data_IF_123603964671
#
_entry.id   IF_123603964671
#
_cell.length_a   1.000
_cell.length_b   1.000
_cell.length_c   1.000
_cell.angle_alpha   90.00
_cell.angle_beta   90.00
_cell.angle_gamma   90.00
#
_symmetry.space_group_name_H-M   'P 1'
#
loop_
_entity.id
_entity.type
_entity.pdbx_description
1 polymer ?
#
# COMPACT_ATOMS: atom_id res chain seq x y z
N UNK A 1 -18.41 16.91 -6.95
CA UNK A 1 -17.34 15.92 -7.23
C UNK A 1 -17.21 15.84 -8.77
N UNK A 2 -17.81 15.64 -10.08
CA UNK A 2 -17.62 15.36 -11.76
C UNK A 2 -16.96 16.53 -11.79
N UNK A 3 -17.63 17.69 -11.46
CA UNK A 3 -17.11 19.28 -11.88
C UNK A 3 -15.97 19.62 -11.55
N UNK A 4 -15.82 18.82 -9.78
CA UNK A 4 -14.59 19.21 -9.52
C UNK A 4 -13.47 18.58 -10.13
N UNK A 5 -13.85 17.33 -10.15
CA UNK A 5 -12.30 16.52 -11.13
C UNK A 5 -12.58 17.04 -12.53
N UNK A 6 -13.46 17.76 -12.86
CA UNK A 6 -13.00 18.03 -14.72
C UNK A 6 -12.49 19.46 -14.15
N UNK A 7 -12.56 20.43 -13.21
CA UNK A 7 -11.95 21.79 -13.24
C UNK A 7 -10.20 21.35 -12.66
N UNK A 8 -9.99 19.94 -11.70
CA UNK A 8 -9.15 19.72 -11.43
C UNK A 8 -7.92 19.34 -12.76
N UNK A 9 -8.74 18.72 -14.20
CA UNK A 9 -7.90 18.21 -15.07
C UNK A 9 -7.50 19.65 -15.80
N UNK A 10 -8.69 20.26 -15.97
CA UNK A 10 -8.35 21.78 -16.47
C UNK A 10 -7.35 22.70 -15.44
N UNK A 11 -7.06 22.35 -14.73
CA UNK A 11 -5.67 23.37 -13.85
C UNK A 11 -4.74 22.78 -14.02
N UNK A 12 -4.27 21.30 -14.21
CA UNK A 12 -3.33 20.60 -14.47
C UNK A 12 -2.93 20.02 -15.39
N UNK A 13 -3.87 19.97 -16.81
CA UNK A 13 -3.01 20.17 -17.96
C UNK A 13 -3.78 21.19 -18.89
N UNK A 14 -3.37 21.54 -20.12
CA UNK A 14 -1.90 20.96 -20.37
C UNK A 14 -0.86 22.05 -19.65
N UNK A 15 -1.12 23.09 -19.15
CA UNK A 15 -0.11 23.49 -18.84
C UNK A 15 -0.22 24.22 -17.75
N UNK A 16 0.36 23.71 -16.34
CA UNK A 16 0.34 24.36 -14.95
C UNK A 16 1.05 25.68 -14.55
N UNK A 17 -0.31 26.65 -13.99
CA UNK A 17 0.15 27.96 -13.95
C UNK A 17 0.80 27.61 -12.23
N UNK A 18 2.09 27.91 -12.47
CA UNK A 18 2.75 27.91 -10.91
C UNK A 18 2.36 29.05 -9.91
N UNK A 19 2.50 30.33 -10.34
CA UNK A 19 1.76 31.16 -9.65
C UNK A 19 0.60 31.52 -9.12
N UNK A 20 -0.31 30.60 -9.63
CA UNK A 20 -1.48 30.28 -9.24
C UNK A 20 -2.32 29.19 -8.48
N UNK A 21 -1.15 28.28 -8.41
CA UNK A 21 -1.50 26.47 -8.59
C UNK A 21 -1.90 26.34 -6.95
N UNK A 22 -1.81 26.84 -6.02
CA UNK A 22 -2.55 26.27 -4.99
C UNK A 22 -3.95 27.15 -4.75
N UNK A 23 -4.36 28.01 -5.74
CA UNK A 23 -5.76 29.03 -5.78
C UNK A 23 -6.61 28.16 -6.77
N UNK A 24 -5.85 27.66 -7.58
CA UNK A 24 -6.50 27.29 -8.57
C UNK A 24 -6.84 25.57 -8.45
N UNK A 25 -6.04 24.77 -7.37
CA UNK A 25 -6.37 23.70 -6.78
C UNK A 25 -7.80 23.81 -5.59
N UNK A 26 -7.66 24.93 -4.84
CA UNK A 26 -8.53 24.89 -3.91
C UNK A 26 -9.93 25.61 -4.54
N UNK A 27 -9.93 26.18 -5.62
CA UNK A 27 -11.12 25.89 -6.23
C UNK A 27 -11.66 24.91 -7.00
N UNK A 28 -11.06 24.61 -7.20
CA UNK A 28 -11.64 22.89 -7.74
C UNK A 28 -12.69 22.35 -6.70
N UNK A 29 -12.40 22.26 -5.45
CA UNK A 29 -13.06 21.59 -4.27
C UNK A 29 -12.48 20.28 -4.00
N UNK A 30 -12.04 19.58 -4.94
CA UNK A 30 -11.65 18.35 -5.05
C UNK A 30 -11.44 17.51 -3.43
N UNK A 31 -10.31 18.37 -3.02
CA UNK A 31 -9.98 18.05 -1.66
C UNK A 31 -10.82 17.61 -0.83
N UNK A 32 -12.28 19.03 -0.50
CA UNK A 32 -13.21 18.98 0.13
C UNK A 32 -14.11 17.65 -0.03
N UNK A 33 -14.28 17.15 -1.08
CA UNK A 33 -14.91 15.98 -0.91
C UNK A 33 -14.22 14.86 -0.78
N UNK A 34 -12.93 14.66 -1.17
CA UNK A 34 -12.29 13.75 -0.19
C UNK A 34 -12.46 13.50 1.36
N UNK A 35 -12.64 14.77 1.99
CA UNK A 35 -12.79 14.97 3.36
C UNK A 35 -13.78 14.16 3.83
N UNK A 36 -15.04 14.46 2.92
CA UNK A 36 -16.49 14.00 3.38
C UNK A 36 -16.78 11.84 2.99
N UNK A 37 -15.79 11.94 2.01
CA UNK A 37 -15.54 10.32 1.86
C UNK A 37 -15.09 9.74 3.08
N UNK A 38 -14.82 9.95 3.80
CA UNK A 38 -13.79 9.53 5.23
C UNK A 38 -14.26 7.96 5.09
N UNK A 39 -12.98 7.36 4.91
CA UNK A 39 -13.41 5.47 4.60
C UNK A 39 -13.25 4.85 6.08
N UNK A 40 -14.80 5.02 6.21
CA UNK A 40 -14.66 4.02 8.06
C UNK A 40 -14.18 2.57 7.84
N UNK A 41 -14.61 2.04 6.57
CA UNK A 41 -13.81 0.66 6.45
C UNK A 41 -12.40 0.12 6.55
N UNK A 42 -11.64 1.28 5.97
CA UNK A 42 -10.13 1.31 6.16
C UNK A 42 -9.65 1.18 7.42
N UNK A 43 -10.44 2.58 8.35
CA UNK A 43 -9.97 3.55 9.41
C UNK A 43 -10.08 1.74 9.93
N UNK A 44 -11.34 1.38 9.82
CA UNK A 44 -11.64 0.71 11.44
C UNK A 44 -11.17 -0.86 10.97
N UNK A 45 -10.84 -1.48 10.44
CA UNK A 45 -10.43 -2.70 9.95
C UNK A 45 -8.83 -2.98 9.00
N UNK A 46 -8.03 -3.23 9.95
CA UNK A 46 -6.78 -3.46 9.52
C UNK A 46 -6.94 -5.28 7.93
N UNK A 47 -7.78 -5.36 7.98
CA UNK A 47 -7.79 -6.58 7.15
C UNK A 47 -8.05 -6.24 5.72
N UNK A 48 -8.66 -4.90 5.41
CA UNK A 48 -8.15 -4.53 3.98
C UNK A 48 -7.49 -3.28 3.29
N UNK A 49 -6.21 -3.45 4.57
CA UNK A 49 -5.03 -2.92 4.63
C UNK A 49 -3.96 -3.66 4.13
N UNK A 50 -4.69 -5.08 3.87
CA UNK A 50 -3.55 -6.06 3.15
C UNK A 50 -4.13 -5.90 1.61
N UNK A 51 -3.20 -6.42 0.41
CA UNK A 51 -3.34 -6.83 -0.53
C UNK A 51 -4.95 -7.42 -0.67
N UNK A 52 -4.71 -8.40 -0.46
CA UNK A 52 -5.89 -9.35 -0.54
C UNK A 52 -7.42 -8.62 0.02
N UNK A 53 -7.03 -8.08 0.96
CA UNK A 53 -8.53 -7.20 1.54
C UNK A 53 -8.66 -6.06 0.58
N UNK A 54 -8.14 -5.23 0.12
CA UNK A 54 -7.88 -4.20 -1.05
C UNK A 54 -8.51 -4.82 -2.14
N UNK A 55 -8.31 -6.27 -2.93
CA UNK A 55 -8.92 -6.75 -3.51
C UNK A 55 -10.48 -6.84 -3.81
N UNK A 56 -11.18 -6.47 -2.76
CA UNK A 56 -12.56 -7.34 -2.09
C UNK A 56 -13.32 -6.04 -2.25
N UNK A 57 -12.60 -4.49 -2.62
CA UNK A 57 -13.27 -3.16 -2.51
C UNK A 57 -13.60 -2.72 -3.85
N UNK A 58 -13.44 -3.67 -5.26
CA UNK A 58 -13.45 -3.26 -6.17
C UNK A 58 -15.00 -3.12 -6.96
N UNK A 59 -15.73 -2.37 -6.93
CA UNK A 59 -17.15 -2.55 -7.56
C UNK A 59 -17.48 -1.59 -8.53
N UNK A 60 -17.15 -1.42 -10.03
CA UNK A 60 -17.62 -0.51 -10.54
C UNK A 60 -18.74 -0.89 -11.17
N UNK A 61 -19.68 0.69 -11.80
CA UNK A 61 -20.80 0.38 -12.29
C UNK A 61 -20.56 0.78 -14.26
N UNK A 62 -20.81 0.25 -15.03
CA UNK A 62 -20.72 0.16 -16.35
C UNK A 62 -21.49 0.79 -17.02
N UNK A 63 -22.49 2.07 -16.41
CA UNK A 63 -23.20 2.69 -17.90
C UNK A 63 -22.24 3.74 -18.33
N UNK A 64 -21.69 3.20 -19.34
CA UNK A 64 -20.47 4.34 -20.16
C UNK A 64 -21.35 5.86 -20.76
N UNK A 65 -22.57 5.66 -20.85
CA UNK A 65 -23.24 7.17 -21.44
C UNK A 65 -24.08 7.37 -21.13
N UNK A 66 -24.09 7.24 -18.93
CA UNK A 66 -25.07 8.42 -18.30
C UNK A 66 -24.20 9.10 -17.70
N UNK A 67 -24.93 10.26 -18.12
CA UNK A 67 -24.65 11.90 -16.94
C UNK A 67 -24.37 11.57 -15.65
N UNK A 68 -24.56 10.13 -15.01
CA UNK A 68 -24.65 9.80 -13.89
C UNK A 68 -23.15 9.24 -13.01
N UNK A 69 -22.09 8.97 -14.21
CA UNK A 69 -21.03 8.87 -13.60
C UNK A 69 -20.36 10.10 -12.40
N UNK A 70 -20.15 9.31 -11.26
CA UNK A 70 -19.71 10.23 -10.18
C UNK A 70 -18.10 9.17 -9.93
N UNK A 71 -17.34 9.90 -10.08
CA UNK A 71 -16.04 9.36 -9.55
C UNK A 71 -15.60 8.94 -8.31
N UNK A 72 -16.90 7.99 -8.18
CA UNK A 72 -16.48 7.60 -6.65
C UNK A 72 -15.56 6.50 -6.42
N UNK A 73 -15.34 5.63 -7.59
CA UNK A 73 -13.56 4.70 -7.46
C UNK A 73 -12.59 5.74 -7.52
N UNK A 74 -12.92 6.71 -8.26
CA UNK A 74 -11.26 7.63 -8.59
C UNK A 74 -11.22 7.99 -6.37
N UNK A 75 -12.12 9.12 -6.61
CA UNK A 75 -11.92 9.37 -5.56
C UNK A 75 -11.88 8.73 -3.74
N UNK A 76 -12.42 7.17 -3.94
CA UNK A 76 -12.51 6.20 -2.87
C UNK A 76 -10.37 5.90 -2.72
N UNK A 77 -9.85 6.02 -4.12
CA UNK A 77 -8.58 5.27 -4.27
C UNK A 77 -7.52 6.63 -3.93
N UNK A 78 -7.86 7.67 -4.08
CA UNK A 78 -7.33 9.33 -3.66
C UNK A 78 -7.03 8.84 -2.21
N UNK A 79 -8.56 9.10 -1.91
CA UNK A 79 -8.72 8.66 -0.12
C UNK A 79 -7.41 7.60 0.71
N UNK A 80 -7.71 6.48 -0.34
CA UNK A 80 -7.17 5.45 0.40
C UNK A 80 -5.28 6.24 0.37
N UNK A 81 -4.67 6.79 -0.91
CA UNK A 81 -3.68 7.23 -1.56
C UNK A 81 -3.10 8.43 -0.20
N UNK A 82 -4.10 9.10 0.21
CA UNK A 82 -4.05 9.96 1.52
C UNK A 82 -3.47 9.52 2.55
N UNK A 83 -4.12 8.39 3.00
CA UNK A 83 -3.99 7.34 4.22
C UNK A 83 -2.48 6.71 4.03
N UNK A 84 -1.96 6.11 2.72
CA UNK A 84 -0.32 5.54 2.80
C UNK A 84 -0.08 6.68 3.02
N UNK A 85 -0.26 7.98 2.36
CA UNK A 85 0.97 8.96 2.64
C UNK A 85 1.27 9.27 4.04
N UNK A 86 -0.10 9.90 4.91
CA UNK A 86 -0.24 10.19 6.34
C UNK A 86 0.14 8.82 7.24
N UNK A 87 0.07 7.33 6.79
CA UNK A 87 0.61 6.02 7.68
C UNK A 87 1.20 5.41 6.89
N UNK A 88 2.50 5.79 6.41
CA UNK A 88 3.60 5.38 5.69
C UNK A 88 3.97 3.52 5.91
N UNK A 89 3.30 3.22 7.29
CA UNK A 89 4.07 1.66 7.46
C UNK A 89 2.32 0.29 7.63
N UNK A 90 1.20 1.14 7.70
CA UNK A 90 0.28 0.91 8.01
C UNK A 90 -0.61 0.03 6.64
N UNK A 91 0.07 0.68 5.57
CA UNK A 91 -0.77 -0.43 4.17
C UNK A 91 0.94 -1.35 3.45
N UNK A 92 0.25 -2.52 2.82
CA UNK A 92 1.05 -2.98 2.35
C UNK A 92 1.40 -3.55 1.07
N UNK A 93 0.70 -2.45 0.71
CA UNK A 93 0.60 -2.03 -1.07
C UNK A 93 1.06 -0.61 -0.92
N UNK A 94 2.10 -0.57 -2.04
CA UNK A 94 2.96 0.76 -2.66
C UNK A 94 1.41 1.78 -3.46
N UNK A 95 2.22 2.98 -4.10
CA UNK A 95 1.47 3.79 -4.72
C UNK A 95 1.09 2.98 -6.16
N UNK A 96 2.02 2.51 -7.12
CA UNK A 96 2.26 2.07 -7.82
C UNK A 96 0.68 1.02 -8.14
N UNK A 97 0.17 0.34 -6.89
CA UNK A 97 -0.46 -0.16 -7.10
C UNK A 97 -1.84 0.23 -7.53
N UNK A 98 -1.99 1.65 -6.38
CA UNK A 98 -2.80 2.03 -6.57
C UNK A 98 -3.34 2.81 -7.65
N UNK A 99 -1.73 3.53 -8.56
CA UNK A 99 -2.41 4.00 -9.95
C UNK A 99 -2.59 2.65 -11.07
N UNK A 100 -2.09 1.63 -10.83
CA UNK A 100 -2.30 0.21 -11.85
C UNK A 100 -3.65 0.17 -11.62
N UNK A 101 -4.39 -0.04 -10.82
CA UNK A 101 -5.98 -0.55 -10.57
C UNK A 101 -6.38 0.90 -11.09
N UNK A 102 -6.24 2.46 -10.89
CA UNK A 102 -6.97 3.54 -11.51
C UNK A 102 -6.53 3.21 -13.36
N UNK A 103 -5.49 2.87 -13.99
CA UNK A 103 -5.12 2.64 -15.21
C UNK A 103 -6.28 1.49 -15.60
N UNK A 104 -5.79 0.63 -14.79
CA UNK A 104 -6.87 -0.73 -15.52
C UNK A 104 -8.41 -0.55 -15.27
N UNK A 105 -8.73 0.61 -14.71
CA UNK A 105 -10.36 0.71 -14.69
C UNK A 105 -10.94 0.92 -16.05
N UNK A 106 -10.13 1.63 -16.50
CA UNK A 106 -10.37 2.14 -17.84
C UNK A 106 -10.09 1.72 -19.02
N UNK A 107 -8.89 0.79 -19.01
CA UNK A 107 -8.52 0.21 -19.77
C UNK A 107 -9.25 -1.01 -20.69
N UNK A 108 -9.95 -1.49 -19.83
CA UNK A 108 -10.73 -2.80 -20.12
C UNK A 108 -9.84 -4.42 -20.03
N UNK A 109 -8.82 -4.63 -19.85
CA UNK A 109 -8.14 -5.39 -20.36
C UNK A 109 -7.92 -6.22 -19.14
N UNK A 110 -8.63 -6.11 -18.45
CA UNK A 110 -9.16 -7.23 -17.36
C UNK A 110 -10.75 -7.20 -16.97
N UNK A 111 -11.60 -8.39 -16.87
CA UNK A 111 -12.63 -8.26 -16.83
C UNK A 111 -12.91 -8.03 -14.88
N UNK A 112 -12.20 -7.61 -14.14
CA UNK A 112 -12.49 -7.43 -12.86
C UNK A 112 -13.08 -5.96 -12.51
N UNK A 113 -12.95 -5.00 -13.41
CA UNK A 113 -14.23 -3.99 -13.09
C UNK A 113 -15.00 -4.17 -14.54
N UNK A 114 -15.47 -5.08 -14.96
CA UNK A 114 -16.49 -4.65 -16.02
C UNK A 114 -17.87 -5.40 -15.42
N UNK A 115 -19.07 -5.31 -16.12
CA UNK A 115 -20.04 -5.37 -15.48
C UNK A 115 -20.61 -4.64 -13.79
N UNK A 116 -21.57 -4.37 -13.88
CA UNK A 116 -22.20 -3.52 -12.66
C UNK A 116 -23.26 -4.58 -11.70
N UNK A 117 -23.08 -5.81 -11.25
CA UNK A 117 -23.29 -6.58 -10.19
C UNK A 117 -22.75 -8.34 -10.91
N UNK A 118 -22.38 -8.73 -9.65
CA UNK A 118 -22.29 -10.26 -10.11
C UNK A 118 -22.58 -11.40 -10.65
N UNK A 119 -24.18 -10.85 -10.83
CA UNK A 119 -25.12 -11.44 -11.43
C UNK A 119 -24.77 -11.55 -12.85
N UNK A 120 -24.66 -10.52 -13.70
CA UNK A 120 -24.65 -10.23 -15.04
C UNK A 120 -22.85 -11.04 -14.73
N UNK A 121 -22.05 -10.14 -14.37
CA UNK A 121 -20.85 -11.25 -14.01
C UNK A 121 -21.13 -12.67 -14.48
N UNK A 122 -21.49 -13.29 -13.72
CA UNK A 122 -22.02 -14.88 -13.88
C UNK A 122 -22.90 -15.37 -15.19
N UNK A 123 -23.89 -14.64 -15.48
CA UNK A 123 -24.38 -14.46 -16.41
C UNK A 123 -23.72 -14.46 -17.95
N UNK A 124 -22.23 -13.54 -17.83
CA UNK A 124 -21.34 -13.19 -19.19
C UNK A 124 -20.50 -14.28 -18.94
N UNK A 125 -20.00 -15.35 -17.84
CA UNK A 125 -18.96 -16.01 -17.62
C UNK A 125 -18.30 -15.50 -17.22
N UNK A 126 -17.57 -13.93 -16.77
CA UNK A 126 -16.43 -13.43 -16.98
C UNK A 126 -15.42 -14.27 -16.56
N UNK A 127 -15.22 -14.88 -15.14
CA UNK A 127 -14.48 -15.92 -14.59
C UNK A 127 -13.56 -16.37 -15.92
N UNK A 128 -14.35 -17.03 -16.71
CA UNK A 128 -13.71 -17.89 -17.09
C UNK A 128 -12.95 -17.61 -19.00
N UNK A 129 -13.56 -16.09 -19.37
CA UNK A 129 -13.87 -15.49 -20.86
C UNK A 129 -12.84 -14.67 -20.45
N UNK A 130 -12.55 -13.86 -19.10
CA UNK A 130 -11.27 -12.94 -19.20
C UNK A 130 -10.23 -13.28 -17.73
N UNK A 131 -9.39 -12.43 -17.68
CA UNK A 131 -8.39 -12.25 -16.95
C UNK A 131 -8.44 -11.58 -15.24
N UNK A 132 -8.13 -11.77 -14.44
CA UNK A 132 -8.12 -11.32 -13.55
C UNK A 132 -6.99 -10.01 -13.22
N UNK A 133 -6.92 -8.83 -13.15
CA UNK A 133 -5.98 -7.74 -12.28
C UNK A 133 -5.44 -8.27 -11.27
N UNK A 134 -5.71 -9.28 -10.78
CA UNK A 134 -5.46 -9.63 -9.29
C UNK A 134 -4.50 -10.70 -9.70
N UNK A 135 -4.51 -11.50 -10.70
CA UNK A 135 -3.85 -12.69 -11.28
C UNK A 135 -2.42 -11.74 -11.77
N UNK A 136 -2.54 -10.99 -12.21
CA UNK A 136 -1.47 -9.80 -12.80
C UNK A 136 -0.52 -9.07 -11.22
N UNK A 137 -1.09 -8.79 -10.72
CA UNK A 137 -0.96 -8.04 -9.51
C UNK A 137 -0.19 -9.13 -8.70
N UNK A 138 -0.54 -10.12 -8.39
CA UNK A 138 0.13 -11.45 -7.53
C UNK A 138 1.12 -12.13 -8.11
N UNK A 139 1.16 -12.16 -9.53
CA UNK A 139 2.34 -12.66 -10.09
C UNK A 139 3.40 -11.48 -10.33
N UNK A 140 3.46 -10.72 -9.36
CA UNK A 140 4.70 -9.11 -9.35
C UNK A 140 4.44 -9.06 -7.79
N UNK A 141 4.23 -9.75 -6.83
CA UNK A 141 4.37 -8.74 -5.59
C UNK A 141 4.99 -8.28 -5.20
N UNK A 142 6.24 -8.35 -5.40
CA UNK A 142 7.71 -7.61 -5.29
C UNK A 142 7.46 -5.89 -5.84
N UNK A 143 6.64 -5.62 -7.14
CA UNK A 143 6.26 -4.20 -7.63
C UNK A 143 5.60 -3.33 -6.55
N UNK A 144 4.28 -4.62 -6.04
CA UNK A 144 3.61 -3.64 -5.01
C UNK A 144 3.61 -3.80 -3.87
N UNK A 145 4.42 -4.21 -3.26
CA UNK A 145 4.54 -4.20 -2.05
C UNK A 145 5.57 -3.17 -1.55
N UNK A 146 5.01 -2.78 0.08
CA UNK A 146 5.69 -1.50 0.18
C UNK A 146 6.50 -2.18 1.80
N UNK A 147 7.73 -2.18 1.64
CA UNK A 147 9.04 -2.39 2.39
C UNK A 147 8.66 -2.24 3.88
N UNK A 148 8.29 -1.15 4.49
CA UNK A 148 8.24 -0.38 5.87
C UNK A 148 6.87 -0.66 6.12
N UNK A 149 6.00 -1.87 5.66
CA UNK A 149 4.39 -2.19 6.42
C UNK A 149 5.03 -3.33 7.43
N UNK A 150 4.16 -2.54 8.68
CA UNK A 150 4.43 -3.47 9.67
C UNK A 150 2.83 -3.53 9.97
N UNK A 151 2.68 -5.16 10.47
CA UNK A 151 0.86 -5.67 10.71
C UNK A 151 0.62 -4.58 12.16
N UNK A 152 0.04 -4.29 12.44
CA UNK A 152 -0.12 -3.73 13.47
C UNK A 152 -1.87 -4.45 13.56
N UNK A 153 -2.11 -5.23 14.14
CA UNK A 153 -3.05 -6.08 14.66
C UNK A 153 -3.63 -5.25 15.30
N UNK A 154 -5.49 -4.97 14.91
CA UNK A 154 -6.11 -3.74 15.48
C UNK A 154 -6.24 -2.61 16.01
N UNK A 155 -5.10 -1.61 15.03
CA UNK A 155 -4.48 -0.21 15.55
C UNK A 155 -5.84 0.08 14.58
N UNK A 156 -6.82 0.84 15.02
CA UNK A 156 -7.84 2.05 13.86
C UNK A 156 -6.88 3.18 13.60
N UNK A 157 -6.77 3.82 12.25
CA UNK A 157 -6.04 4.63 11.80
C UNK A 157 -7.38 5.86 12.03
N UNK A 158 -6.71 7.40 12.34
CA UNK A 158 -6.89 8.13 12.53
C UNK A 158 -6.45 9.39 11.86
N UNK A 159 -6.96 9.54 10.25
CA UNK A 159 -6.42 10.41 9.65
C UNK A 159 -6.24 11.78 9.83
N UNK A 160 -5.91 12.92 9.62
CA UNK A 160 -5.76 13.94 9.61
C UNK A 160 -6.74 14.71 8.46
N UNK A 161 -7.42 15.21 8.70
CA UNK A 161 -8.82 15.07 7.29
C UNK A 161 -8.32 17.12 7.38
N UNK A 162 -7.54 18.03 7.63
CA UNK A 162 -7.34 19.10 7.69
C UNK A 162 -6.87 19.23 6.27
N UNK A 163 -7.07 20.30 6.00
CA UNK A 163 -6.86 21.32 4.17
C UNK A 163 -4.72 20.98 4.40
N UNK A 164 -4.73 20.91 5.44
CA UNK A 164 -3.29 21.33 5.64
C UNK A 164 -2.47 20.08 5.24
N UNK A 165 -3.00 18.86 5.43
CA UNK A 165 -2.40 17.67 5.64
C UNK A 165 -3.08 16.34 4.77
N UNK A 166 -3.59 17.23 3.28
CA UNK A 166 -4.32 16.74 2.38
C UNK A 166 -3.78 17.18 0.98
N UNK A 167 -2.97 16.57 0.44
CA UNK A 167 -1.62 16.95 -0.64
C UNK A 167 -2.51 16.55 -2.19
N UNK A 168 -2.54 16.98 -3.16
CA UNK A 168 -2.74 16.67 -4.26
C UNK A 168 -1.82 15.62 -4.82
N UNK A 169 -2.40 14.44 -5.55
CA UNK A 169 -1.83 13.37 -5.87
C UNK A 169 -1.57 13.75 -7.04
N UNK A 170 0.02 14.34 -7.11
CA UNK A 170 0.95 14.81 -8.45
C UNK A 170 1.14 13.72 -9.12
N UNK A 171 1.54 12.51 -8.66
CA UNK A 171 1.99 11.23 -8.98
C UNK A 171 0.78 10.43 -10.11
N UNK A 172 -0.59 10.51 -9.80
CA UNK A 172 -1.28 9.90 -10.67
C UNK A 172 -2.09 11.83 -11.68
N UNK A 173 -2.38 12.28 -10.92
CA UNK A 173 -3.08 13.66 -11.75
C UNK A 173 -1.82 14.35 -12.82
N UNK A 174 -1.06 14.40 -12.59
CA UNK A 174 -0.09 15.62 -12.67
C UNK A 174 1.32 14.65 -13.54
N UNK A 175 1.11 13.18 -13.69
CA UNK A 175 1.89 12.17 -14.60
C UNK A 175 2.55 12.65 -15.36
N UNK A 176 1.84 13.29 -16.91
CA UNK A 176 1.91 13.71 -17.52
C UNK A 176 2.82 15.24 -17.59
N UNK A 177 3.09 15.68 -16.85
CA UNK A 177 3.61 16.73 -16.65
C UNK A 177 5.63 16.30 -16.55
N UNK A 178 6.41 16.41 -17.07
CA UNK A 178 7.73 16.39 -16.68
C UNK A 178 8.19 17.10 -15.75
N UNK A 179 7.16 17.84 -15.60
CA UNK A 179 8.23 19.31 -14.40
C UNK A 179 8.01 18.36 -13.11
N UNK A 180 6.51 18.27 -13.00
CA UNK A 180 6.04 17.18 -12.20
C UNK A 180 6.21 16.53 -11.86
N UNK A 181 6.83 15.32 -12.70
CA UNK A 181 6.83 14.12 -11.98
C UNK A 181 8.49 13.84 -11.86
N UNK A 182 8.51 13.02 -10.68
CA UNK A 182 9.41 12.16 -10.03
C UNK A 182 10.67 11.53 -10.81
N UNK A 183 11.86 12.47 -10.79
CA UNK A 183 12.84 11.64 -11.99
C UNK A 183 13.19 10.28 -11.77
N UNK A 184 13.13 10.18 -10.15
CA UNK A 184 13.31 8.98 -10.10
C UNK A 184 11.94 8.22 -9.95
N UNK A 185 11.89 6.69 -10.41
CA UNK A 185 10.86 5.92 -10.49
C UNK A 185 10.71 5.66 -8.75
N UNK A 186 9.21 5.80 -8.40
CA UNK A 186 10.04 5.61 -6.36
C UNK A 186 9.50 4.36 -6.21
N UNK A 187 9.25 3.43 -6.93
CA UNK A 187 8.62 1.64 -7.04
C UNK A 187 10.15 1.30 -6.92
N UNK A 188 11.11 1.30 -7.92
CA UNK A 188 11.96 0.69 -8.24
C UNK A 188 12.69 0.79 -6.98
N UNK A 189 12.76 1.98 -6.42
CA UNK A 189 13.41 2.09 -4.97
C UNK A 189 12.77 1.53 -3.81
N UNK A 190 11.47 1.34 -3.59
CA UNK A 190 10.72 0.28 -3.02
C UNK A 190 11.18 -0.84 -3.23
N UNK A 191 11.49 -1.35 -4.58
CA UNK A 191 11.78 -2.90 -4.19
C UNK A 191 13.06 -3.19 -4.04
N UNK A 192 14.17 -2.53 -4.22
CA UNK A 192 15.30 -2.53 -3.59
C UNK A 192 15.72 -1.91 -2.26
N UNK A 193 14.79 -1.15 -1.67
CA UNK A 193 14.27 -1.67 -0.31
C UNK A 193 13.87 -3.01 0.45
N UNK A 194 12.81 -3.41 -0.67
CA UNK A 194 12.35 -4.60 -0.11
C UNK A 194 13.86 -5.79 -0.41
N UNK A 195 14.19 -5.91 -1.36
CA UNK A 195 15.56 -6.61 -1.25
C UNK A 195 16.66 -6.56 -0.18
N UNK A 196 16.80 -5.49 0.13
CA UNK A 196 17.97 -5.15 1.44
C UNK A 196 17.09 -5.37 2.42
N UNK A 197 16.17 -5.16 2.60
CA UNK A 197 15.44 -5.31 3.93
C UNK A 197 15.56 -7.10 3.77
N UNK A 198 15.48 -8.11 2.93
CA UNK A 198 15.28 -8.99 2.93
C UNK A 198 16.55 -10.52 3.17
N UNK A 199 17.61 -9.08 3.07
CA UNK A 199 18.99 -9.73 2.69
C UNK A 199 19.79 -9.26 4.40
N UNK A 200 19.02 -8.14 4.87
CA UNK A 200 19.56 -7.39 6.14
C UNK A 200 19.31 -8.77 7.63
N UNK A 201 17.69 -8.88 7.33
CA UNK A 201 16.75 -10.02 7.62
C UNK A 201 17.57 -11.11 7.90
N UNK A 202 17.79 -11.39 6.99
CA UNK A 202 18.80 -12.54 6.99
C UNK A 202 20.54 -13.06 7.51
N UNK A 203 20.79 -11.66 7.58
CA UNK A 203 22.07 -11.76 8.10
C UNK A 203 21.83 -11.85 9.93
N UNK A 204 21.24 -10.92 9.98
CA UNK A 204 20.13 -10.34 11.72
C UNK A 204 20.64 -11.98 11.95
N UNK A 205 19.42 -13.43 11.33
CA UNK A 205 19.30 -14.53 11.77
C UNK A 205 20.60 -15.11 12.08
N UNK A 206 21.24 -15.15 11.02
CA UNK A 206 22.64 -15.96 10.52
C UNK A 206 23.67 -15.49 11.87
N UNK A 207 23.33 -14.05 12.20
CA UNK A 207 24.50 -13.53 13.72
C UNK A 207 23.45 -13.85 14.99
N UNK A 208 22.77 -14.12 14.96
CA UNK A 208 21.68 -14.12 15.93
C UNK A 208 22.14 -15.99 16.45
N UNK A 209 21.78 -16.43 15.36
CA UNK A 209 22.11 -18.27 15.09
C UNK A 209 23.58 -18.68 16.03
N UNK A 210 24.62 -17.98 15.32
CA UNK A 210 26.09 -17.67 16.04
C UNK A 210 26.67 -17.23 17.09
N UNK A 211 25.78 -16.45 17.96
CA UNK A 211 25.53 -16.01 19.17
C UNK A 211 25.16 -16.86 20.16
N UNK A 212 23.91 -17.64 19.75
CA UNK A 212 23.62 -18.38 20.35
C UNK A 212 24.37 -19.79 20.45
N UNK A 213 25.09 -20.24 19.23
CA UNK A 213 26.44 -21.29 19.40
C UNK A 213 27.06 -21.09 20.30
N UNK A 214 27.69 -19.70 20.33
CA UNK A 214 28.68 -19.55 20.86
C UNK A 214 28.22 -19.54 22.89
N UNK A 215 27.41 -18.87 22.67
CA UNK A 215 26.94 -19.13 24.47
C UNK A 215 26.54 -19.99 24.76
N UNK A 216 26.44 -21.29 24.55
CA UNK A 216 26.17 -22.48 24.37
C UNK A 216 27.76 -23.10 24.55
N UNK A 217 28.60 -23.00 24.08
CA UNK A 217 29.79 -23.37 23.83
C UNK A 217 30.78 -22.74 25.40
N UNK A 218 30.40 -21.34 25.95
CA UNK A 218 31.13 -21.21 26.78
C UNK A 218 30.34 -21.78 28.33
N UNK A 219 28.96 -22.05 27.94
CA UNK A 219 28.28 -22.74 29.98
C UNK A 219 29.03 -24.37 29.83
N UNK A 220 29.38 -24.69 28.78
CA UNK A 220 29.71 -26.01 28.56
C UNK A 220 31.60 -26.30 29.69
N UNK A 221 32.01 -25.05 28.78
CA UNK A 221 33.38 -25.66 30.17
C UNK A 221 33.85 -24.73 31.53
N UNK A 222 32.34 -24.49 32.23
CA UNK A 222 32.44 -23.77 33.25
C UNK A 222 31.45 -25.25 34.35
N UNK A 223 31.91 -26.38 34.03
CA UNK A 223 30.83 -27.67 35.04
C UNK A 223 32.69 -27.88 35.99
N UNK A 224 32.29 -27.70 37.61
CA UNK A 224 33.42 -28.09 38.04
C UNK A 224 33.71 -29.44 38.64
N UNK A 225 34.27 -30.05 38.27
CA UNK A 225 34.86 -31.52 38.72
C UNK A 225 34.97 -32.06 40.45
N UNK A 226 33.60 -31.85 41.03
CA UNK A 226 33.79 -32.70 41.73
C UNK A 226 34.67 -33.78 42.50
N UNK A 227 35.86 -33.81 43.03
CA UNK A 227 36.91 -33.99 43.55
C UNK A 227 35.69 -35.30 44.55
N UNK A 228 35.64 -36.33 44.82
CA UNK A 228 35.28 -37.44 46.22
C UNK A 228 36.56 -37.44 47.09
N UNK A 229 35.71 -36.94 48.13
CA UNK A 229 36.90 -37.23 49.43
C UNK A 229 37.47 -38.84 49.75
N UNK A 230 38.35 -39.30 50.37
CA UNK A 230 39.16 -39.91 51.14
C UNK A 230 39.30 -39.86 52.24
N UNK A 231 38.91 -40.75 53.01
CA UNK A 231 38.85 -40.23 54.34
C UNK A 231 39.79 -40.59 55.79
N UNK A 232 40.18 -39.61 56.53
CA UNK A 232 41.80 -39.80 57.24
C UNK A 232 41.57 -41.57 58.49
N UNK A 233 43.10 -41.98 58.25
CA UNK A 233 43.54 -42.65 59.23
C UNK A 233 44.50 -42.26 59.75
N UNK A 234 44.77 -42.00 61.21
CA UNK A 234 45.82 -41.83 61.55
C UNK A 234 46.11 -42.76 62.52
N UNK A 235 47.33 -43.24 62.80
CA UNK A 235 47.94 -43.83 64.17
C UNK A 235 48.78 -43.61 63.88
N UNK A 236 48.90 -42.78 65.53
CA UNK A 236 50.07 -43.14 66.68
C UNK A 236 49.78 -43.12 67.83
#
# INVERSE_FOLDING_TARGET
>A
MRESLRKMKDVVYPTIDEARWHSAIDQTHWLEYIRLTSLAMLMLDSHYRTLRGFQRVGHGDENHANSERSPLFVQFIDCVWQMTRQFPAAFEFNELLLVTVLDHLYSCLFGTFLYSSEQERAEQEVQSATVSLWSYVNSQPEDFTNPFFVDYEHHVLCPLVSSRHLELWTGYYARWNPRMRPQVPVHQTLKELLFLRAELQRRVEDLQREATSRSSSSFSEHSPSHTAGTPLHSAV
#
